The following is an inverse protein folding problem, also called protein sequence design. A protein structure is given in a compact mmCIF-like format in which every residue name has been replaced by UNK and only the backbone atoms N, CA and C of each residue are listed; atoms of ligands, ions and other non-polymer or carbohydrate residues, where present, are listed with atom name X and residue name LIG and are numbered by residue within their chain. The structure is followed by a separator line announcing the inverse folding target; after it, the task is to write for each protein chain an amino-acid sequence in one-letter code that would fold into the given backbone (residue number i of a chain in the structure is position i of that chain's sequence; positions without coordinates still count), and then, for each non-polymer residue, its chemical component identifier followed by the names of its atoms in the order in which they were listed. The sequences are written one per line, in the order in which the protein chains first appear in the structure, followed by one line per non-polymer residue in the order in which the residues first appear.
data_IF_459872738828
#
_entry.id   IF_459872738828
#
_cell.length_a   1.000
_cell.length_b   1.000
_cell.length_c   1.000
_cell.angle_alpha   90.00
_cell.angle_beta   90.00
_cell.angle_gamma   90.00
#
_symmetry.space_group_name_H-M   'P 1'
#
loop_
_entity.id
_entity.type
_entity.pdbx_description
1 polymer ?
#
# COMPACT_ATOMS: atom_id res chain seq x y z
N UNK A 1 56.99 -13.07 -10.11
CA UNK A 1 56.88 -14.11 -11.23
C UNK A 1 56.71 -15.63 -10.81
N UNK A 2 55.78 -16.46 -9.99
CA UNK A 2 55.99 -17.70 -10.13
C UNK A 2 54.70 -18.14 -10.68
N UNK A 3 55.06 -18.87 -11.48
CA UNK A 3 53.95 -19.83 -12.00
C UNK A 3 53.58 -21.09 -11.18
N UNK A 4 52.03 -21.21 -11.13
CA UNK A 4 51.16 -22.10 -10.91
C UNK A 4 51.38 -23.87 -11.36
N UNK A 5 51.69 -24.57 -10.31
CA UNK A 5 51.50 -25.80 -10.86
C UNK A 5 50.12 -26.80 -10.85
N UNK A 6 50.44 -27.29 -11.73
CA UNK A 6 48.50 -27.88 -12.11
C UNK A 6 48.48 -29.49 -11.34
N UNK A 7 47.34 -29.75 -10.82
CA UNK A 7 46.97 -31.16 -10.29
C UNK A 7 45.28 -30.89 -10.46
N UNK A 8 45.32 -31.79 -11.06
CA UNK A 8 44.19 -32.64 -11.31
C UNK A 8 44.06 -34.21 -11.29
N UNK A 9 43.18 -34.72 -10.57
CA UNK A 9 42.70 -36.21 -10.20
C UNK A 9 42.07 -36.58 -8.76
N UNK A 10 40.51 -36.48 -8.99
CA UNK A 10 39.77 -37.13 -8.22
C UNK A 10 38.76 -37.67 -9.45
N UNK A 11 38.49 -38.78 -9.83
CA UNK A 11 37.19 -39.29 -10.46
C UNK A 11 36.56 -40.08 -9.26
N UNK A 12 35.07 -39.71 -9.12
CA UNK A 12 34.32 -40.27 -8.39
C UNK A 12 32.90 -40.05 -9.27
N UNK A 13 32.18 -41.66 -9.32
CA UNK A 13 30.96 -41.43 -9.87
C UNK A 13 30.29 -40.77 -10.58
N UNK A 14 30.05 -40.27 -11.77
CA UNK A 14 29.20 -40.28 -12.59
C UNK A 14 27.24 -41.11 -12.35
N UNK A 15 26.87 -40.89 -11.54
CA UNK A 15 25.22 -41.30 -11.22
C UNK A 15 24.33 -40.94 -12.55
N UNK A 16 23.94 -41.13 -13.49
CA UNK A 16 23.17 -41.06 -15.09
C UNK A 16 21.79 -40.01 -14.30
N UNK A 17 21.82 -38.76 -13.63
CA UNK A 17 20.73 -38.26 -13.90
C UNK A 17 19.47 -37.96 -14.53
N UNK A 18 19.14 -39.11 -14.93
CA UNK A 18 17.70 -39.17 -15.48
C UNK A 18 17.02 -37.89 -15.70
N UNK A 19 17.25 -36.89 -16.72
CA UNK A 19 16.87 -35.51 -16.72
C UNK A 19 15.13 -35.76 -17.29
N UNK A 20 14.36 -35.21 -16.05
CA UNK A 20 12.97 -35.34 -15.91
C UNK A 20 12.43 -34.08 -16.38
N UNK A 21 12.13 -34.27 -17.63
CA UNK A 21 11.21 -33.14 -18.45
C UNK A 21 10.07 -32.30 -17.63
N UNK A 22 10.72 -31.34 -16.59
CA UNK A 22 9.35 -30.70 -16.15
C UNK A 22 8.44 -30.19 -17.20
N UNK A 23 7.13 -30.30 -17.14
CA UNK A 23 6.70 -30.21 -18.10
C UNK A 23 6.17 -28.53 -17.23
N UNK A 24 6.56 -27.42 -18.81
CA UNK A 24 6.46 -26.35 -18.03
C UNK A 24 4.76 -26.18 -18.15
N UNK A 25 4.19 -26.48 -16.79
CA UNK A 25 2.92 -25.53 -16.74
C UNK A 25 2.59 -24.51 -17.28
N UNK A 26 1.97 -24.00 -18.73
CA UNK A 26 2.03 -22.37 -18.70
C UNK A 26 1.07 -22.63 -17.94
N UNK A 27 0.73 -21.93 -16.60
CA UNK A 27 0.06 -21.32 -15.63
C UNK A 27 -0.73 -19.68 -16.18
N UNK A 28 -1.90 -19.17 -15.86
CA UNK A 28 -2.63 -18.45 -16.77
C UNK A 28 -1.45 -17.36 -16.37
N UNK A 29 -1.60 -16.67 -17.11
CA UNK A 29 -0.41 -15.48 -17.06
C UNK A 29 -1.24 -14.25 -16.08
N UNK A 30 -0.89 -13.62 -15.08
CA UNK A 30 -1.58 -12.91 -14.15
C UNK A 30 -2.07 -11.69 -15.19
N UNK A 31 -3.30 -11.11 -14.76
CA UNK A 31 -3.55 -9.58 -15.56
C UNK A 31 -2.41 -8.64 -14.21
N UNK A 32 -2.35 -7.80 -15.67
CA UNK A 32 -1.84 -6.06 -15.16
C UNK A 32 -2.97 -5.64 -13.89
N UNK A 33 -2.24 -5.05 -12.69
CA UNK A 33 -2.94 -4.36 -12.06
C UNK A 33 -3.52 -3.02 -12.77
N UNK A 34 -4.90 -2.24 -12.84
CA UNK A 34 -5.67 -1.24 -13.46
C UNK A 34 -6.17 -0.45 -12.12
N UNK A 35 -5.71 0.69 -12.80
CA UNK A 35 -6.07 2.08 -11.46
C UNK A 35 -6.70 2.70 -12.33
N UNK A 36 -8.11 3.66 -11.80
CA UNK A 36 -9.23 4.49 -12.51
C UNK A 36 -9.71 5.17 -11.21
N UNK A 37 -10.05 6.41 -11.71
CA UNK A 37 -10.30 7.70 -10.87
C UNK A 37 -11.88 7.00 -9.94
N UNK A 38 -11.42 7.17 -8.35
CA UNK A 38 -12.44 6.64 -6.90
C UNK A 38 -13.42 8.07 -6.71
N UNK A 39 -14.34 8.81 -7.59
CA UNK A 39 -14.53 9.67 -7.18
C UNK A 39 -15.64 9.30 -5.85
N UNK A 40 -16.37 8.35 -5.74
CA UNK A 40 -17.07 8.11 -4.62
C UNK A 40 -16.47 8.19 -3.22
N UNK A 41 -15.12 7.82 -3.46
CA UNK A 41 -14.37 8.05 -2.29
C UNK A 41 -13.71 8.96 -1.98
N UNK A 42 -13.05 9.61 -3.13
CA UNK A 42 -12.86 11.26 -2.42
C UNK A 42 -13.86 11.98 -1.95
N UNK A 43 -15.42 11.56 -2.01
CA UNK A 43 -16.97 12.35 -1.91
C UNK A 43 -16.61 11.42 -0.04
N UNK A 44 -16.40 10.54 0.16
CA UNK A 44 -16.15 10.16 1.58
C UNK A 44 -15.12 11.19 2.56
N UNK A 45 -14.04 10.46 1.67
CA UNK A 45 -13.02 11.56 2.31
C UNK A 45 -13.09 12.68 2.72
N UNK A 46 -13.90 13.40 1.77
CA UNK A 46 -14.18 14.75 2.26
C UNK A 46 -15.46 14.52 3.62
N UNK A 47 -16.11 14.23 3.89
CA UNK A 47 -17.27 14.07 4.29
C UNK A 47 -16.77 13.58 5.90
N UNK A 48 -15.67 12.79 5.85
CA UNK A 48 -15.14 12.04 7.38
C UNK A 48 -14.33 13.39 7.81
N UNK A 49 -13.17 14.11 6.47
CA UNK A 49 -11.99 14.76 6.97
C UNK A 49 -13.15 16.30 8.02
N UNK A 50 -14.12 16.62 7.02
CA UNK A 50 -14.96 17.81 8.05
C UNK A 50 -15.74 17.17 9.35
N UNK A 51 -16.22 16.51 9.08
CA UNK A 51 -17.06 15.65 10.35
C UNK A 51 -15.76 15.13 11.65
N UNK A 52 -14.63 14.82 11.50
CA UNK A 52 -14.02 14.99 12.11
C UNK A 52 -12.93 16.02 12.35
N UNK A 53 -13.33 17.25 12.06
CA UNK A 53 -11.90 18.38 11.83
C UNK A 53 -10.23 17.91 11.66
N UNK A 54 -10.24 17.10 10.40
CA UNK A 54 -9.03 16.60 10.15
C UNK A 54 -8.23 17.73 9.16
N UNK A 55 -8.28 18.60 9.95
CA UNK A 55 -7.96 20.03 9.15
C UNK A 55 -6.48 19.89 8.41
N UNK A 56 -5.32 19.16 8.97
CA UNK A 56 -4.09 19.05 8.40
C UNK A 56 -3.90 18.41 7.00
N UNK A 57 -5.13 17.27 6.61
CA UNK A 57 -5.01 16.87 5.03
C UNK A 57 -6.18 18.03 4.36
N UNK A 58 -5.07 18.11 3.89
CA UNK A 58 -5.40 19.18 2.42
C UNK A 58 -5.71 18.21 1.31
N UNK A 59 -7.72 18.66 1.39
CA UNK A 59 -8.38 17.51 0.61
C UNK A 59 -8.04 17.62 -1.24
N UNK A 60 -7.57 18.98 -1.57
CA UNK A 60 -7.32 19.27 -2.86
C UNK A 60 -6.22 18.91 -3.70
N UNK A 61 -5.36 18.46 -2.44
CA UNK A 61 -3.78 17.57 -2.78
C UNK A 61 -4.41 16.26 -2.60
N UNK A 62 -5.60 15.79 -2.27
CA UNK A 62 -5.79 14.27 -2.27
C UNK A 62 -6.53 13.68 -2.99
N UNK A 63 -5.50 12.42 -3.81
CA UNK A 63 -5.96 11.48 -5.23
C UNK A 63 -6.69 10.21 -4.67
N UNK A 64 -7.79 10.28 -5.06
CA UNK A 64 -8.53 8.54 -4.90
C UNK A 64 -8.59 8.10 -5.92
N UNK A 65 -7.92 6.58 -5.82
CA UNK A 65 -7.83 5.76 -6.81
C UNK A 65 -8.88 4.58 -6.92
N UNK A 66 -9.29 3.29 -7.36
CA UNK A 66 -9.81 2.04 -7.46
C UNK A 66 -8.47 1.25 -8.11
N UNK A 67 -8.00 0.22 -7.35
CA UNK A 67 -7.57 -0.40 -7.87
C UNK A 67 -8.06 -1.64 -8.47
N UNK A 68 -7.61 -2.50 -9.42
CA UNK A 68 -8.59 -4.10 -10.24
C UNK A 68 -7.06 -4.85 -10.20
N UNK A 69 -7.23 -5.87 -10.33
CA UNK A 69 -6.18 -7.34 -10.52
C UNK A 69 -4.82 -7.08 -9.23
N UNK A 70 -5.61 -6.39 -8.69
CA UNK A 70 -3.96 -6.27 -7.04
C UNK A 70 -4.28 -7.39 -6.67
N UNK A 71 -2.78 -8.11 -6.13
CA UNK A 71 -3.02 -9.62 -5.31
C UNK A 71 -2.48 -9.31 -3.96
N UNK A 72 -2.20 -8.06 -3.58
CA UNK A 72 -2.26 -7.55 -2.17
C UNK A 72 -3.16 -7.77 -1.16
N UNK A 73 -2.64 -8.49 0.12
CA UNK A 73 -3.86 -8.47 0.48
C UNK A 73 -4.02 -7.26 1.72
N UNK A 74 -3.80 -5.94 1.80
CA UNK A 74 -4.68 -4.64 2.17
C UNK A 74 -5.98 -4.42 1.26
N UNK A 75 -6.93 -3.98 2.24
CA UNK A 75 -8.04 -3.41 1.81
C UNK A 75 -7.96 -2.01 0.53
N UNK A 76 -7.12 -1.18 1.56
CA UNK A 76 -6.52 0.16 0.75
C UNK A 76 -5.06 0.50 0.91
N UNK A 77 -4.82 1.27 0.69
CA UNK A 77 -3.31 1.79 0.62
C UNK A 77 -3.43 3.08 0.40
N UNK A 78 -2.17 3.98 0.80
CA UNK A 78 -1.62 5.26 0.49
C UNK A 78 -0.34 5.37 -0.17
N UNK A 79 -0.02 6.22 -0.80
CA UNK A 79 0.53 6.61 -1.03
C UNK A 79 1.27 8.39 -0.58
N UNK A 80 2.50 8.78 -0.51
CA UNK A 80 2.74 10.39 -0.38
C UNK A 80 3.70 10.47 -1.94
N UNK A 81 3.70 11.46 -2.35
CA UNK A 81 4.55 11.41 -2.84
C UNK A 81 5.36 12.24 -2.64
N UNK A 82 6.52 11.74 -2.63
CA UNK A 82 7.88 11.93 -2.00
C UNK A 82 9.00 13.09 -2.49
N UNK A 83 9.70 13.28 -1.45
CA UNK A 83 10.35 14.76 -1.63
C UNK A 83 10.97 14.73 -2.63
N UNK A 84 11.92 13.87 -3.59
CA UNK A 84 12.56 13.91 -4.64
C UNK A 84 11.83 13.88 -5.82
N UNK A 85 10.60 13.54 -5.56
CA UNK A 85 9.58 14.20 -6.89
C UNK A 85 8.70 15.54 -6.82
N UNK A 86 8.64 15.65 -6.03
CA UNK A 86 8.33 17.18 -5.79
C UNK A 86 9.18 18.37 -6.05
N UNK A 87 10.39 17.76 -6.12
CA UNK A 87 11.42 18.68 -6.61
C UNK A 87 11.91 18.57 -8.04
N UNK A 88 11.67 16.95 -8.67
CA UNK A 88 11.90 17.27 -10.01
C UNK A 88 10.76 17.23 -10.88
N UNK A 89 9.38 17.17 -10.23
CA UNK A 89 8.25 17.89 -11.50
C UNK A 89 7.64 19.40 -10.54
N UNK A 90 8.29 19.78 -9.89
CA UNK A 90 8.18 20.94 -9.15
C UNK A 90 6.60 21.00 -8.83
N UNK A 91 5.91 19.96 -8.28
CA UNK A 91 4.89 19.48 -7.42
C UNK A 91 4.78 19.97 -5.65
N UNK A 92 3.90 20.18 -5.13
CA UNK A 92 3.99 20.79 -4.21
C UNK A 92 3.65 19.02 -3.43
N UNK A 93 3.45 18.48 -2.32
CA UNK A 93 2.98 17.66 -1.74
C UNK A 93 1.95 17.16 -2.00
N UNK A 94 1.48 16.23 -2.35
CA UNK A 94 0.13 15.53 -2.74
C UNK A 94 0.47 13.83 -2.25
N UNK A 95 -1.28 12.98 -2.15
CA UNK A 95 -1.08 11.70 -1.69
C UNK A 95 -1.84 11.29 -2.11
N UNK A 96 -2.21 9.68 -2.66
CA UNK A 96 -3.14 8.81 -3.00
C UNK A 96 -3.79 7.80 -1.90
N UNK A 97 -5.11 8.04 -1.75
CA UNK A 97 -5.73 6.77 -1.42
C UNK A 97 -6.17 5.67 -2.30
N UNK A 98 -5.48 5.04 -2.36
CA UNK A 98 -5.94 3.94 -3.52
C UNK A 98 -6.99 2.79 -2.55
N UNK A 99 -7.78 1.99 -2.81
CA UNK A 99 -9.01 1.30 -2.66
C UNK A 99 -8.60 0.10 -3.37
N UNK A 100 -9.15 -1.23 -2.62
CA UNK A 100 -9.06 -2.24 -3.54
C UNK A 100 -9.89 -2.86 -3.86
N UNK A 101 -10.70 -2.65 -4.83
CA UNK A 101 -12.10 -3.18 -5.39
C UNK A 101 -12.52 -4.63 -4.75
N UNK A 102 -11.66 -5.44 -5.48
CA UNK A 102 -11.97 -6.99 -4.86
C UNK A 102 -12.34 -7.45 -3.35
N UNK A 103 -12.14 -6.40 -2.71
CA UNK A 103 -11.93 -6.71 -0.74
C UNK A 103 -12.73 -5.72 -0.30
N UNK A 104 -12.53 -4.11 -0.58
CA UNK A 104 -12.99 -2.69 -0.05
C UNK A 104 -14.06 -2.52 -0.57
N UNK A 105 -14.83 -3.11 -1.53
CA UNK A 105 -16.29 -3.01 -2.09
C UNK A 105 -17.09 -3.88 -1.31
N UNK A 106 -16.50 -4.59 -0.79
CA UNK A 106 -17.14 -5.67 0.30
C UNK A 106 -17.74 -5.63 1.59
N UNK A 107 -17.21 -4.57 1.59
CA UNK A 107 -17.26 -4.17 3.03
C UNK A 107 -18.99 -3.59 3.35
N UNK A 108 -18.93 -3.72 4.76
CA UNK A 108 -19.79 -2.36 4.60
C UNK A 108 -18.96 -1.11 4.53
N UNK A 109 -20.33 0.03 4.87
CA UNK A 109 -20.36 1.54 4.97
C UNK A 109 -19.17 1.92 6.26
N UNK A 110 -19.72 1.31 7.40
CA UNK A 110 -18.48 1.31 8.66
C UNK A 110 -17.25 0.98 8.57
N UNK A 111 -17.21 -0.12 8.07
CA UNK A 111 -16.22 -0.79 7.75
C UNK A 111 -14.60 -0.44 6.28
N UNK A 112 -15.91 0.31 5.65
CA UNK A 112 -15.22 1.00 4.53
C UNK A 112 -14.54 2.58 5.36
N UNK A 113 -15.52 3.41 6.14
CA UNK A 113 -14.88 4.48 7.11
C UNK A 113 -13.45 4.14 7.34
N UNK A 114 -13.66 2.61 8.14
CA UNK A 114 -12.42 2.45 9.72
C UNK A 114 -11.12 2.53 8.46
N UNK A 115 -11.45 1.61 7.01
CA UNK A 115 -10.23 1.40 6.10
C UNK A 115 -9.69 2.71 6.06
N UNK A 116 -10.50 3.95 5.36
CA UNK A 116 -10.48 5.18 4.75
C UNK A 116 -9.39 5.53 6.06
N UNK A 117 -10.05 5.81 7.20
CA UNK A 117 -9.69 6.64 8.19
C UNK A 117 -8.10 5.95 8.54
N UNK A 118 -7.79 4.50 8.52
CA UNK A 118 -6.80 3.96 8.50
C UNK A 118 -5.48 4.61 7.87
N UNK A 119 -5.59 4.68 6.52
CA UNK A 119 -5.14 5.17 5.50
C UNK A 119 -4.62 6.54 5.48
N UNK A 120 -5.98 7.28 6.35
CA UNK A 120 -5.63 8.99 6.48
C UNK A 120 -5.10 9.19 7.52
N UNK A 121 -5.19 8.68 8.69
CA UNK A 121 -4.03 8.11 9.69
C UNK A 121 -2.18 8.40 9.24
N UNK A 122 -2.00 7.90 8.01
CA UNK A 122 -0.67 7.98 7.78
C UNK A 122 0.08 8.69 7.37
N UNK A 123 -0.98 10.09 6.93
CA UNK A 123 -0.57 11.53 6.21
C UNK A 123 -0.22 12.34 8.00
N UNK A 124 1.14 12.43 7.61
CA UNK A 124 1.44 13.57 9.08
C UNK A 124 0.69 14.72 8.97
N UNK A 125 0.77 15.64 10.03
CA UNK A 125 -0.04 16.78 10.28
C UNK A 125 0.92 18.27 9.42
N UNK A 126 1.68 17.68 8.99
CA UNK A 126 2.33 18.88 7.99
C UNK A 126 2.32 18.72 6.45
N UNK A 127 1.65 17.62 6.07
CA UNK A 127 1.00 17.07 5.20
C UNK A 127 2.85 17.02 4.22
N UNK A 128 3.45 16.82 4.25
CA UNK A 128 4.89 16.68 4.01
C UNK A 128 4.85 15.73 2.60
N UNK A 129 4.04 14.93 2.19
CA UNK A 129 4.50 13.85 1.02
C UNK A 129 5.41 12.73 1.69
N UNK A 130 5.47 12.63 3.27
CA UNK A 130 6.05 11.70 3.57
C UNK A 130 5.06 10.74 4.12
N UNK A 131 5.23 9.50 4.62
CA UNK A 131 3.89 8.47 5.44
C UNK A 131 4.42 8.26 6.75
N UNK A 132 3.81 8.39 7.84
CA UNK A 132 3.71 8.12 9.09
C UNK A 132 3.98 6.55 9.11
N UNK A 133 5.08 5.83 9.98
CA UNK A 133 5.04 4.61 9.27
C UNK A 133 3.96 3.61 10.66
N UNK A 134 3.56 2.24 10.75
CA UNK A 134 2.48 2.05 11.40
C UNK A 134 3.87 1.37 12.75
N UNK A 135 4.09 2.24 13.57
CA UNK A 135 4.42 1.52 14.90
C UNK A 135 4.02 0.56 15.48
N UNK A 136 4.45 -0.59 15.53
CA UNK A 136 3.95 -1.84 16.16
C UNK A 136 4.69 -2.13 17.71
N UNK A 137 5.58 -1.49 17.80
CA UNK A 137 5.86 -1.73 19.13
C UNK A 137 6.34 -0.34 19.91
N UNK A 138 5.19 -0.73 20.98
CA UNK A 138 5.02 0.89 21.80
C UNK A 138 3.78 1.04 22.42
N UNK A 139 3.50 1.89 23.44
CA UNK A 139 1.99 1.95 23.84
C UNK A 139 0.94 3.01 23.12
N UNK A 140 1.25 3.50 22.36
CA UNK A 140 0.84 4.30 20.76
C UNK A 140 -0.19 3.34 20.07
N UNK A 141 -0.96 2.01 20.78
CA UNK A 141 -1.70 1.08 19.57
C UNK A 141 -2.70 2.43 18.88
N UNK A 142 -1.79 1.82 17.77
CA UNK A 142 -2.75 3.02 16.28
C UNK A 142 -3.97 2.32 16.38
N UNK A 143 -4.75 0.92 16.46
CA UNK A 143 -5.88 0.80 16.70
C UNK A 143 -6.65 1.45 17.62
N UNK A 144 -5.81 1.71 18.36
CA UNK A 144 -7.28 2.76 19.39
C UNK A 144 -6.85 4.36 18.61
N UNK A 145 -6.12 4.66 18.23
CA UNK A 145 -6.66 6.11 17.39
C UNK A 145 -7.21 6.15 16.64
N UNK A 146 -7.19 4.80 15.67
CA UNK A 146 -8.54 4.52 14.48
C UNK A 146 -9.52 4.66 15.55
N UNK A 147 -9.62 3.55 16.39
CA UNK A 147 -11.16 3.56 17.28
C UNK A 147 -11.34 4.65 17.85
N UNK A 148 -10.75 5.30 18.47
CA UNK A 148 -10.98 6.98 19.23
C UNK A 148 -11.25 7.79 17.56
N UNK A 149 -11.41 8.03 16.48
CA UNK A 149 -11.74 8.50 15.34
C UNK A 149 -12.70 8.40 15.39
N UNK A 150 -12.96 6.70 15.46
CA UNK A 150 -14.43 5.82 14.54
C UNK A 150 -15.47 6.53 16.03
N UNK A 151 -14.66 6.28 17.11
CA UNK A 151 -15.94 6.46 18.28
C UNK A 151 -16.76 7.89 17.99
N UNK A 152 -15.21 8.78 17.92
CA UNK A 152 -16.17 10.47 17.38
C UNK A 152 -16.83 10.76 16.68
N UNK A 153 -16.50 9.68 15.36
CA UNK A 153 -17.71 9.45 14.09
C UNK A 153 -19.24 9.16 14.51
N UNK A 154 -19.31 7.70 15.26
CA UNK A 154 -20.29 7.41 15.66
C UNK A 154 -21.16 7.98 16.80
N UNK A 155 -20.55 8.97 17.80
CA UNK A 155 -21.35 9.87 18.59
C UNK A 155 -21.73 10.92 17.97
N UNK A 156 -21.62 11.26 17.01
CA UNK A 156 -22.23 12.40 16.04
C UNK A 156 -23.09 11.97 15.30
N UNK A 157 -23.73 10.80 15.07
CA UNK A 157 -24.98 9.93 14.76
C UNK A 157 -26.29 10.23 15.76
#
# INVERSE_FOLDING_TARGET
MLKFLNYNKLSIFRRSRRKVKKTKNRGKTRKSVIWQDAPDIAKQIVYLCDKLDLSWVEVNSLHCMRSENSQTRAYARIWGLSKVWQQALKQKPAYIVEVISEKYDKLSNIEKDKVLLHELTHIPKNFSGSLVPHIRRGKRNFHRKVEDLYNRHIKQE
#
